data_IF_475514660100
#
_entry.id   IF_475514660100
#
_cell.length_a   1.000
_cell.length_b   1.000
_cell.length_c   1.000
_cell.angle_alpha   90.00
_cell.angle_beta   90.00
_cell.angle_gamma   90.00
#
_symmetry.space_group_name_H-M   'P 1'
#
loop_
_entity.id
_entity.type
_entity.pdbx_description
1 polymer ?
#
# COMPACT_ATOMS: atom_id res chain seq x y z
N UNK A 1 -1.09 16.78 24.63
CA UNK A 1 -2.65 17.06 23.15
C UNK A 1 -1.60 17.70 22.13
N UNK A 2 -0.71 18.57 22.15
CA UNK A 2 -0.37 18.85 20.77
C UNK A 2 0.68 17.94 19.83
N UNK A 3 1.06 16.94 20.92
CA UNK A 3 2.28 16.22 20.10
C UNK A 3 1.67 15.35 19.65
N UNK A 4 0.54 14.33 20.66
CA UNK A 4 -0.01 13.17 19.38
C UNK A 4 -0.80 13.64 18.45
N UNK A 5 -1.80 15.30 18.47
CA UNK A 5 -2.14 15.64 17.44
C UNK A 5 -1.43 15.59 16.13
N UNK A 6 0.31 15.96 16.13
CA UNK A 6 1.38 16.31 15.14
C UNK A 6 1.33 14.64 14.58
N UNK A 7 1.64 13.40 15.09
CA UNK A 7 1.95 12.33 14.83
C UNK A 7 0.80 11.74 14.23
N UNK A 8 -1.04 12.09 14.41
CA UNK A 8 -1.44 11.20 13.77
C UNK A 8 -1.62 12.47 12.14
N UNK A 9 -1.39 13.60 12.15
CA UNK A 9 -1.03 14.35 10.87
C UNK A 9 0.07 14.09 10.19
N UNK A 10 0.70 13.97 10.97
CA UNK A 10 2.38 13.00 10.30
C UNK A 10 2.33 11.36 9.61
N UNK A 11 1.03 11.36 10.65
CA UNK A 11 0.76 9.20 9.79
C UNK A 11 -0.04 9.53 8.73
N UNK A 12 -1.31 10.61 8.89
CA UNK A 12 -2.26 10.45 7.68
C UNK A 12 -1.81 10.84 6.39
N UNK A 13 -0.63 11.68 6.44
CA UNK A 13 0.22 12.46 5.35
C UNK A 13 1.17 11.32 5.03
N UNK A 14 2.11 10.34 5.70
CA UNK A 14 2.59 9.41 5.33
C UNK A 14 1.77 7.88 4.98
N UNK A 15 0.73 8.16 4.90
CA UNK A 15 -0.52 6.86 4.24
C UNK A 15 -0.79 7.72 2.95
N UNK A 16 -1.06 8.87 2.94
CA UNK A 16 -1.65 9.04 1.42
C UNK A 16 -0.38 8.71 0.31
N UNK A 17 0.99 9.57 0.95
CA UNK A 17 2.20 9.22 0.14
C UNK A 17 2.05 7.38 -0.39
N UNK A 18 2.17 6.65 0.86
CA UNK A 18 2.04 5.10 1.00
C UNK A 18 1.00 4.69 -0.70
N UNK A 19 -0.01 5.25 -0.36
CA UNK A 19 -1.38 4.69 -0.99
C UNK A 19 -1.08 5.27 -2.74
N UNK A 20 -0.60 6.71 -2.81
CA UNK A 20 0.25 7.26 -4.03
C UNK A 20 1.09 6.07 -4.65
N UNK A 21 2.14 5.90 -4.26
CA UNK A 21 3.66 4.89 -4.34
C UNK A 21 3.41 4.01 -4.90
N UNK A 22 1.96 3.22 -3.90
CA UNK A 22 1.62 1.92 -4.10
C UNK A 22 0.81 1.73 -5.39
N UNK A 23 0.22 2.73 -5.77
CA UNK A 23 -0.62 2.66 -7.03
C UNK A 23 0.15 2.72 -7.89
N UNK A 24 0.96 3.84 -7.99
CA UNK A 24 2.42 3.69 -9.38
C UNK A 24 3.24 2.80 -9.13
N UNK A 25 3.43 1.82 -8.35
CA UNK A 25 3.92 0.52 -8.70
C UNK A 25 3.38 -0.51 -8.90
N UNK A 26 1.62 -0.72 -8.29
CA UNK A 26 0.83 -1.54 -9.56
C UNK A 26 0.48 -1.08 -10.82
N UNK A 27 0.46 0.00 -11.14
CA UNK A 27 0.52 0.43 -12.70
C UNK A 27 1.41 0.12 -13.09
N UNK A 28 2.63 -0.07 -12.93
CA UNK A 28 4.15 -0.12 -13.55
C UNK A 28 4.12 -2.10 -13.43
N UNK A 29 3.71 -2.63 -12.65
CA UNK A 29 3.57 -4.01 -12.72
C UNK A 29 2.67 -4.46 -13.84
N UNK A 30 1.25 -3.74 -13.63
CA UNK A 30 0.28 -4.14 -14.97
C UNK A 30 0.55 -3.63 -16.25
N UNK A 31 1.30 -2.31 -16.47
CA UNK A 31 2.44 -2.32 -17.88
C UNK A 31 3.25 -3.06 -17.90
N UNK A 32 4.10 -3.71 -16.91
CA UNK A 32 5.19 -5.01 -17.42
C UNK A 32 4.06 -5.97 -17.88
N UNK A 33 2.94 -6.65 -17.07
CA UNK A 33 2.40 -7.41 -17.65
C UNK A 33 1.34 -7.66 -19.00
N UNK A 34 1.06 -6.49 -19.44
CA UNK A 34 0.65 -5.94 -20.63
C UNK A 34 1.33 -6.21 -21.36
N UNK A 35 3.13 -5.84 -21.38
CA UNK A 35 4.29 -5.88 -22.47
C UNK A 35 4.31 -6.78 -22.33
N UNK A 36 3.93 -8.11 -21.47
CA UNK A 36 4.88 -9.18 -21.55
C UNK A 36 3.68 -10.51 -22.27
N UNK A 37 2.35 -9.81 -22.12
CA UNK A 37 1.74 -10.67 -23.21
C UNK A 37 1.49 -9.97 -24.32
N UNK A 38 1.83 -9.38 -24.89
CA UNK A 38 2.57 -8.80 -25.94
C UNK A 38 3.54 -9.62 -26.52
N UNK A 39 4.56 -9.45 -25.92
CA UNK A 39 5.85 -10.12 -26.04
C UNK A 39 5.75 -11.72 -25.95
N UNK A 40 4.39 -12.59 -25.87
CA UNK A 40 4.55 -13.89 -25.40
C UNK A 40 4.30 -14.47 -27.30
N UNK A 41 3.52 -13.92 -28.01
CA UNK A 41 3.27 -14.16 -29.23
C UNK A 41 4.41 -14.04 -29.80
N UNK A 42 5.34 -13.28 -29.41
CA UNK A 42 7.08 -12.87 -30.38
C UNK A 42 8.02 -14.13 -29.77
N UNK A 43 7.70 -15.07 -28.87
CA UNK A 43 8.63 -15.48 -28.02
C UNK A 43 8.92 -16.85 -28.39
N UNK A 44 9.92 -17.04 -29.21
CA UNK A 44 10.24 -18.58 -30.57
C UNK A 44 11.70 -18.96 -30.12
N UNK A 45 12.15 -20.27 -29.78
CA UNK A 45 13.09 -20.61 -29.31
C UNK A 45 13.47 -20.60 -28.17
N UNK A 46 14.77 -20.74 -27.79
CA UNK A 46 15.24 -20.85 -26.28
C UNK A 46 15.26 -19.60 -25.61
N UNK A 47 15.57 -18.33 -26.59
CA UNK A 47 15.24 -17.00 -25.94
C UNK A 47 13.76 -16.98 -24.93
N UNK A 48 12.40 -17.47 -25.86
CA UNK A 48 11.26 -17.42 -25.68
C UNK A 48 11.13 -18.76 -24.55
N UNK A 49 11.64 -19.36 -24.26
CA UNK A 49 11.53 -20.32 -23.39
C UNK A 49 12.30 -19.40 -21.88
N UNK A 50 13.69 -18.83 -22.00
CA UNK A 50 14.22 -18.16 -21.18
C UNK A 50 13.12 -16.81 -20.66
N UNK A 51 12.66 -15.80 -21.61
CA UNK A 51 11.49 -15.24 -21.32
C UNK A 51 10.05 -15.39 -20.24
N UNK A 52 10.06 -16.78 -20.95
CA UNK A 52 8.69 -16.97 -20.13
C UNK A 52 9.02 -17.60 -18.51
N UNK A 53 10.00 -18.43 -18.35
CA UNK A 53 10.66 -18.34 -17.41
C UNK A 53 10.59 -17.33 -16.54
N UNK A 54 11.01 -16.66 -16.80
CA UNK A 54 11.36 -15.06 -16.02
C UNK A 54 9.67 -14.00 -15.89
N UNK A 55 9.00 -14.05 -16.89
CA UNK A 55 7.89 -13.55 -16.53
C UNK A 55 6.83 -14.58 -15.78
N UNK A 56 6.82 -15.70 -15.75
CA UNK A 56 6.62 -16.57 -14.51
C UNK A 56 6.73 -15.99 -13.07
N UNK A 57 7.93 -16.00 -12.90
CA UNK A 57 8.83 -15.41 -11.47
C UNK A 57 8.49 -14.22 -11.47
N UNK A 58 8.10 -13.16 -12.19
CA UNK A 58 7.58 -11.63 -11.95
C UNK A 58 6.69 -11.70 -12.03
N UNK A 59 5.43 -12.47 -12.39
CA UNK A 59 4.40 -12.88 -12.22
C UNK A 59 3.99 -13.14 -10.65
N UNK A 60 4.55 -14.09 -9.86
CA UNK A 60 5.22 -14.40 -8.58
C UNK A 60 5.22 -13.70 -7.82
N UNK A 61 6.12 -12.71 -8.06
CA UNK A 61 6.29 -11.71 -6.87
C UNK A 61 5.75 -10.76 -7.25
N UNK A 62 5.15 -10.22 -8.82
CA UNK A 62 4.37 -9.06 -8.37
C UNK A 62 3.21 -9.09 -7.51
N UNK A 63 2.31 -10.59 -7.92
CA UNK A 63 1.44 -10.73 -6.85
C UNK A 63 1.86 -10.78 -5.50
N UNK A 64 2.92 -11.11 -4.39
CA UNK A 64 3.17 -10.83 -3.69
C UNK A 64 3.43 -9.53 -3.12
N UNK A 65 3.89 -8.87 -4.14
CA UNK A 65 4.16 -7.19 -3.82
C UNK A 65 3.08 -6.30 -3.62
N UNK A 66 2.13 -7.23 -4.73
CA UNK A 66 0.46 -6.31 -4.56
C UNK A 66 -0.53 -6.79 -3.49
N UNK A 67 -0.18 -7.87 -2.85
CA UNK A 67 -0.56 -8.37 -1.44
C UNK A 67 0.08 -7.23 -0.41
N UNK A 68 0.85 -7.63 -0.29
CA UNK A 68 1.84 -6.71 0.75
C UNK A 68 1.53 -5.38 0.73
N UNK A 69 0.97 -4.45 -0.78
CA UNK A 69 1.09 -3.42 -0.42
C UNK A 69 -0.53 -3.11 -0.52
N UNK A 70 -1.27 -4.17 -0.20
CA UNK A 70 -3.08 -3.78 0.26
C UNK A 70 -2.79 -3.93 1.32
N UNK A 71 -2.37 -5.01 2.12
CA UNK A 71 -2.05 -5.26 3.73
C UNK A 71 -1.18 -3.95 4.57
N UNK A 72 -0.45 -3.59 3.66
CA UNK A 72 0.24 -2.35 4.62
C UNK A 72 -0.58 -0.75 4.46
N UNK A 73 -1.70 -1.22 2.95
CA UNK A 73 -2.36 -0.19 3.30
C UNK A 73 -3.77 -0.62 3.89
N UNK A 74 -4.18 -1.22 4.30
CA UNK A 74 -5.55 -1.53 5.37
C UNK A 74 -4.85 -1.54 6.53
N UNK A 75 -3.65 -1.89 7.20
CA UNK A 75 -3.11 -1.82 8.15
C UNK A 75 -2.75 0.14 8.65
N UNK A 76 -2.20 0.86 7.70
CA UNK A 76 -2.27 2.42 8.00
C UNK A 76 -4.01 2.85 8.18
N UNK A 77 -4.66 2.15 7.46
CA UNK A 77 -6.05 2.92 7.51
C UNK A 77 -6.72 2.66 9.09
N UNK A 78 -6.45 1.41 9.21
CA UNK A 78 -7.13 0.51 10.68
C UNK A 78 -6.06 1.75 11.55
N UNK A 79 -4.73 1.77 11.54
CA UNK A 79 -4.08 2.58 12.41
C UNK A 79 -4.57 3.88 12.67
N UNK A 80 -4.71 3.95 11.54
CA UNK A 80 -5.02 5.61 11.43
C UNK A 80 -6.69 5.76 11.92
N UNK A 81 -7.69 5.19 11.83
CA UNK A 81 -9.07 5.44 12.96
C UNK A 81 -9.00 5.24 14.41
N UNK A 82 -7.93 3.89 14.64
CA UNK A 82 -7.76 3.91 15.89
C UNK A 82 -7.49 4.78 16.82
N UNK A 83 -6.59 5.58 15.90
CA UNK A 83 -6.08 6.88 16.06
C UNK A 83 -6.62 8.26 16.57
N UNK A 84 -7.82 8.24 15.30
CA UNK A 84 -8.79 9.49 16.11
C UNK A 84 -9.97 8.94 17.04
N UNK A 85 -10.43 7.41 16.93
CA UNK A 85 -11.36 6.89 18.31
C UNK A 85 -10.77 7.30 19.51
N UNK A 86 -9.48 7.07 19.50
CA UNK A 86 -8.35 7.37 20.77
C UNK A 86 -8.45 8.76 21.59
N UNK A 87 -8.57 9.47 20.56
CA UNK A 87 -8.10 10.82 20.69
C UNK A 87 -9.56 11.48 20.97
N UNK A 88 -10.34 11.15 20.52
CA UNK A 88 -11.52 11.81 20.53
C UNK A 88 -12.47 10.98 22.15
N UNK A 89 -12.14 9.65 22.34
CA UNK A 89 -12.86 8.87 23.80
C UNK A 89 -11.68 9.67 24.74
N UNK A 90 -10.66 10.00 24.40
CA UNK A 90 -9.42 10.42 25.42
C UNK A 90 -9.84 11.84 26.09
N UNK A 91 -10.06 13.12 24.81
CA UNK A 91 -10.35 14.19 24.75
C UNK A 91 -12.03 14.28 26.18
N UNK A 92 -12.80 13.60 25.22
CA UNK A 92 -14.48 13.43 25.93
C UNK A 92 -13.79 13.01 27.52
N UNK A 93 -12.85 12.20 28.14
CA UNK A 93 -12.45 11.56 29.28
C UNK A 93 -12.21 12.74 30.18
N UNK A 94 -10.66 13.40 29.48
CA UNK A 94 -10.44 14.60 30.28
C UNK A 94 -11.57 15.33 30.07
N UNK A 95 -12.20 15.75 29.60
CA UNK A 95 -13.21 17.02 29.48
C UNK A 95 -14.45 17.12 30.54
N UNK A 96 -14.78 15.85 30.71
CA UNK A 96 -15.37 15.29 31.68
C UNK A 96 -15.18 15.50 33.35
N UNK A 97 -13.72 14.90 33.08
CA UNK A 97 -12.63 15.03 34.34
C UNK A 97 -12.62 16.41 35.06
N UNK A 98 -12.70 17.29 34.09
CA UNK A 98 -12.21 19.08 34.37
C UNK A 98 -13.40 19.84 34.35
N UNK A 99 -14.92 19.17 34.69
CA UNK A 99 -15.82 19.52 35.00
C UNK A 99 -16.46 20.89 33.96
N UNK A 100 -15.69 20.89 32.67
CA UNK A 100 -16.53 21.67 31.58
C UNK A 100 -17.91 21.15 30.73
#
# INVERSE_FOLDING_TARGET
>A
MAQMNTDAAVLAKEAANFERISGELKAVISHVESTAGALASQMVGQAGTAAQAALVRYNEAAARQIQELNDISANIHTSGTQYTATDEDQAGVVAGAMGI
#
